data_IF_016450096996
#
_entry.id   IF_016450096996
#
_cell.length_a   1.000
_cell.length_b   1.000
_cell.length_c   1.000
_cell.angle_alpha   90.00
_cell.angle_beta   90.00
_cell.angle_gamma   90.00
#
_symmetry.space_group_name_H-M   'P 1'
#
loop_
_entity.id
_entity.type
_entity.pdbx_description
1 polymer ?
#
# COMPACT_ATOMS: atom_id res chain seq x y z
N UNK A 1 -22.01 5.49 4.55
CA UNK A 1 -20.90 6.44 4.00
C UNK A 1 -20.62 6.03 2.88
N UNK A 2 -19.89 4.89 3.04
CA UNK A 2 -18.64 4.14 1.76
C UNK A 2 -19.99 3.52 0.75
N UNK A 3 -20.99 3.55 1.18
CA UNK A 3 -21.82 3.04 0.12
C UNK A 3 -22.23 4.58 -1.01
N UNK A 4 -22.43 5.50 -0.15
CA UNK A 4 -22.19 6.82 -1.37
C UNK A 4 -21.09 7.16 -2.07
N UNK A 5 -19.99 6.76 -1.41
CA UNK A 5 -18.70 6.95 -2.13
C UNK A 5 -18.82 5.99 -3.10
N UNK A 6 -18.91 4.49 -3.32
CA UNK A 6 -19.24 3.94 -4.80
C UNK A 6 -20.00 3.99 -5.48
N UNK A 7 -21.43 4.58 -5.50
CA UNK A 7 -22.46 4.92 -5.74
C UNK A 7 -21.77 6.29 -6.73
N UNK A 8 -20.42 6.86 -6.01
CA UNK A 8 -20.09 8.54 -6.95
C UNK A 8 -21.00 9.41 -6.52
N UNK A 9 -22.03 9.31 -5.10
CA UNK A 9 -22.82 10.26 -4.42
C UNK A 9 -21.72 11.58 -3.84
N UNK A 10 -20.81 10.87 -3.04
CA UNK A 10 -20.00 11.33 -2.08
C UNK A 10 -18.45 11.64 -2.53
N UNK A 11 -17.55 12.10 -1.84
CA UNK A 11 -16.46 12.60 -1.88
C UNK A 11 -16.00 13.16 -3.12
N UNK A 12 -15.05 12.61 -3.72
CA UNK A 12 -15.04 13.00 -5.31
C UNK A 12 -15.67 12.48 -6.54
N UNK A 13 -16.69 12.04 -6.24
CA UNK A 13 -17.58 11.07 -7.38
C UNK A 13 -16.84 10.23 -8.16
N UNK A 14 -15.58 9.40 -7.85
CA UNK A 14 -14.80 8.40 -8.92
C UNK A 14 -15.83 6.97 -7.96
N UNK A 15 -15.92 7.12 -6.83
CA UNK A 15 -16.53 5.71 -6.27
C UNK A 15 -15.66 4.51 -6.03
N UNK A 16 -14.28 5.41 -5.71
CA UNK A 16 -13.14 4.94 -5.34
C UNK A 16 -13.08 4.45 -3.58
N UNK A 17 -12.71 3.66 -2.65
CA UNK A 17 -12.53 3.65 -1.43
C UNK A 17 -10.86 4.24 -1.52
N UNK A 18 -10.32 4.42 -1.82
CA UNK A 18 -8.60 4.65 -1.88
C UNK A 18 -8.20 3.71 -0.44
N UNK A 19 -7.24 3.52 -0.76
CA UNK A 19 -6.24 2.79 -0.10
C UNK A 19 -7.02 0.70 0.24
N UNK A 20 -7.70 0.88 -0.67
CA UNK A 20 -8.17 -0.26 -0.69
C UNK A 20 -7.57 -1.34 -2.08
N UNK A 21 -8.06 -2.57 -2.19
CA UNK A 21 -7.45 -3.19 -3.09
C UNK A 21 -5.75 -2.73 -3.56
N UNK A 22 -5.02 -4.25 -4.60
CA UNK A 22 -3.54 -4.02 -5.22
C UNK A 22 -3.81 -4.97 -6.23
N UNK A 23 -3.02 -4.76 -7.10
CA UNK A 23 -2.89 -5.75 -8.24
C UNK A 23 -2.60 -7.24 -7.90
N UNK A 24 -1.95 -7.20 -6.74
CA UNK A 24 -0.88 -8.19 -6.52
C UNK A 24 -1.09 -8.91 -5.34
N UNK A 25 -2.02 -8.17 -4.40
CA UNK A 25 -2.28 -8.43 -2.97
C UNK A 25 -4.08 -8.77 -2.76
N UNK A 26 -4.57 -9.65 -3.06
CA UNK A 26 -6.05 -9.58 -2.63
C UNK A 26 -6.51 -9.89 -1.58
N UNK A 27 -6.12 -11.05 -1.08
CA UNK A 27 -6.55 -11.23 0.31
C UNK A 27 -5.90 -10.63 1.42
N UNK A 28 -4.69 -10.10 1.53
CA UNK A 28 -3.58 -9.59 2.16
C UNK A 28 -2.81 -9.01 1.90
N UNK A 29 -2.42 -7.19 2.07
CA UNK A 29 -1.09 -6.82 1.73
C UNK A 29 -0.01 -7.12 3.65
N UNK A 30 0.61 -7.89 3.15
CA UNK A 30 1.80 -8.37 4.23
C UNK A 30 2.70 -6.56 5.09
N UNK A 31 2.77 -5.93 3.55
CA UNK A 31 2.99 -4.51 4.05
C UNK A 31 2.57 -2.92 4.91
N UNK A 32 0.95 -3.54 4.53
CA UNK A 32 -0.41 -3.33 5.76
C UNK A 32 0.10 -3.80 7.00
N UNK A 33 -0.06 -5.17 7.01
CA UNK A 33 -0.35 -5.91 8.39
C UNK A 33 0.95 -5.49 9.02
N UNK A 34 2.05 -5.35 9.01
CA UNK A 34 3.13 -4.47 9.80
C UNK A 34 2.96 -3.38 10.02
N UNK A 35 2.81 -2.29 8.98
CA UNK A 35 2.66 -1.06 9.68
C UNK A 35 1.85 -0.13 9.81
N UNK A 36 0.51 -1.18 9.88
CA UNK A 36 -0.72 -1.31 11.24
C UNK A 36 -0.18 -1.45 12.55
N UNK A 37 0.60 -2.16 12.79
CA UNK A 37 1.29 -2.16 14.57
C UNK A 37 2.25 -1.33 14.87
N UNK A 38 2.49 -0.18 13.82
CA UNK A 38 3.88 0.94 14.08
C UNK A 38 2.65 1.78 14.37
N UNK A 39 1.38 1.95 13.31
CA UNK A 39 0.57 3.10 13.33
C UNK A 39 -0.20 3.25 14.46
N UNK A 40 -0.81 2.26 14.87
CA UNK A 40 -1.34 2.03 16.70
C UNK A 40 -0.67 2.68 17.50
N UNK A 41 0.47 2.52 17.60
CA UNK A 41 1.52 2.99 18.83
C UNK A 41 1.86 4.44 18.63
N UNK A 42 2.18 5.12 17.18
CA UNK A 42 1.99 6.27 17.09
C UNK A 42 1.40 6.94 17.16
N UNK A 43 -0.31 6.56 16.79
CA UNK A 43 -1.73 7.34 17.42
C UNK A 43 -1.41 7.41 18.67
N UNK A 44 -0.86 6.09 19.38
CA UNK A 44 -1.57 6.60 20.99
C UNK A 44 -0.60 7.45 21.43
N UNK A 45 0.29 7.91 21.28
CA UNK A 45 1.88 8.21 21.64
C UNK A 45 1.25 9.73 21.18
N UNK A 46 0.36 10.48 19.51
CA UNK A 46 0.27 11.43 19.14
C UNK A 46 -1.48 11.92 19.78
N UNK A 47 -2.17 10.66 20.29
CA UNK A 47 -3.48 11.30 20.80
C UNK A 47 -4.71 10.97 19.89
N UNK A 48 -4.03 10.25 19.15
CA UNK A 48 -4.79 10.22 17.55
C UNK A 48 -5.28 9.06 17.69
N UNK A 49 -5.93 8.07 18.82
CA UNK A 49 -6.46 6.70 18.84
C UNK A 49 -7.68 6.48 18.37
N UNK A 50 -8.44 7.82 18.76
CA UNK A 50 -9.89 7.68 17.87
C UNK A 50 -9.84 8.36 16.21
N UNK A 51 -8.82 8.30 15.84
CA UNK A 51 -8.97 8.44 13.94
C UNK A 51 -8.33 6.87 14.02
N UNK A 52 -7.46 6.59 14.56
CA UNK A 52 -6.84 4.94 14.34
C UNK A 52 -7.98 3.77 14.18
N UNK A 53 -8.99 4.30 15.47
CA UNK A 53 -10.11 3.37 15.69
C UNK A 53 -10.89 3.60 14.20
N UNK A 54 -11.36 4.59 13.60
CA UNK A 54 -11.84 4.97 12.49
C UNK A 54 -11.60 4.33 11.57
N UNK A 55 -10.30 4.10 11.14
CA UNK A 55 -9.23 3.30 10.11
C UNK A 55 -9.20 2.08 10.13
N UNK A 56 -9.15 1.23 11.46
CA UNK A 56 -9.16 0.10 11.45
C UNK A 56 -10.94 -0.40 11.28
N UNK A 57 -11.99 0.77 11.66
CA UNK A 57 -13.63 -0.05 11.39
C UNK A 57 -13.71 0.29 9.99
N UNK A 58 -13.04 0.96 8.66
CA UNK A 58 -12.72 1.30 7.33
C UNK A 58 -12.67 0.22 6.98
N UNK A 59 -10.86 -0.25 7.53
CA UNK A 59 -10.12 -1.69 7.20
C UNK A 59 -11.56 -2.66 7.29
N UNK A 60 -12.06 -2.55 8.31
CA UNK A 60 -13.06 -4.17 8.38
C UNK A 60 -14.06 -3.81 7.26
N UNK A 61 -14.96 -3.03 7.16
CA UNK A 61 -15.75 -3.05 6.61
C UNK A 61 -15.54 -2.88 5.00
N UNK A 62 -15.12 -2.11 4.57
CA UNK A 62 -14.41 -1.92 3.07
C UNK A 62 -14.86 -3.30 2.44
N UNK A 63 -13.94 -3.85 2.67
CA UNK A 63 -14.27 -5.38 1.73
C UNK A 63 -15.64 -6.10 1.96
N UNK A 64 -16.37 -6.03 2.60
CA UNK A 64 -17.25 -6.55 2.76
C UNK A 64 -18.70 -5.20 1.88
N UNK A 65 -18.23 -4.45 1.36
CA UNK A 65 -18.81 -3.20 1.06
C UNK A 65 -18.83 -2.95 -0.55
N UNK A 66 -17.15 -3.43 -0.56
CA UNK A 66 -16.67 -3.72 -2.31
C UNK A 66 -16.90 -5.18 -2.74
N UNK A 67 -17.91 -5.89 -2.33
CA UNK A 67 -18.29 -7.26 -2.53
C UNK A 67 -18.40 -7.39 -3.92
N UNK A 68 -18.35 -6.64 -4.83
CA UNK A 68 -18.25 -6.93 -6.55
C UNK A 68 -16.99 -7.59 -6.88
N UNK A 69 -16.08 -7.71 -6.35
CA UNK A 69 -14.10 -8.30 -6.84
C UNK A 69 -14.49 -10.08 -6.13
N UNK A 70 -14.30 -10.69 -6.89
CA UNK A 70 -14.47 -12.40 -6.60
C UNK A 70 -13.23 -12.85 -5.77
N UNK A 71 -12.31 -12.02 -5.75
CA UNK A 71 -10.92 -12.11 -5.50
C UNK A 71 -10.44 -11.74 -3.98
N UNK A 72 -11.41 -10.96 -3.95
CA UNK A 72 -11.31 -10.24 -2.64
C UNK A 72 -11.02 -8.69 -2.31
N UNK A 73 -10.60 -8.09 -1.25
CA UNK A 73 -10.03 -6.75 -1.56
C UNK A 73 -9.56 -6.58 0.40
N UNK A 74 -8.40 -5.89 0.32
CA UNK A 74 -7.89 -5.96 1.63
C UNK A 74 -7.10 -4.27 1.18
N UNK A 75 -6.82 -3.80 2.94
CA UNK A 75 -6.29 -2.43 2.92
C UNK A 75 -4.73 -2.29 2.21
N UNK A 76 -4.43 -1.64 1.45
CA UNK A 76 -2.94 -1.88 0.66
C UNK A 76 -2.31 -1.26 1.83
N UNK A 77 -0.42 -0.94 1.69
CA UNK A 77 0.33 -0.16 2.29
C UNK A 77 -0.36 1.92 2.29
N UNK A 78 -0.98 2.20 1.71
CA UNK A 78 -1.27 3.62 0.82
C UNK A 78 -2.51 3.94 2.29
N UNK A 79 -2.96 2.69 2.57
CA UNK A 79 -4.30 3.08 3.53
C UNK A 79 -3.80 3.57 4.86
N UNK A 80 -2.85 3.43 5.13
CA UNK A 80 -2.13 3.83 6.53
C UNK A 80 -1.00 4.99 6.51
N UNK A 81 -0.46 4.49 5.41
CA UNK A 81 0.86 5.52 4.55
C UNK A 81 0.50 7.21 5.33
N UNK A 82 -0.41 7.29 4.72
CA UNK A 82 -1.42 9.01 4.37
C UNK A 82 -1.78 9.21 5.80
N UNK A 83 -2.15 8.71 6.75
CA UNK A 83 -2.31 8.74 8.26
C UNK A 83 -1.19 9.43 9.21
N UNK A 84 -0.14 8.33 8.66
CA UNK A 84 1.14 8.44 9.59
C UNK A 84 2.17 9.90 9.03
N UNK A 85 1.90 9.95 7.90
CA UNK A 85 2.71 11.53 7.38
C UNK A 85 1.76 12.11 8.26
N UNK A 86 -0.06 12.40 8.00
CA UNK A 86 -0.41 13.34 9.16
C UNK A 86 -0.34 13.48 10.83
N UNK A 87 0.32 12.16 11.20
CA UNK A 87 0.63 12.09 12.66
C UNK A 87 2.01 12.85 12.80
N UNK A 88 2.98 12.11 11.60
CA UNK A 88 4.32 13.45 11.72
C UNK A 88 4.16 14.75 11.01
N UNK A 89 3.35 15.01 10.77
CA UNK A 89 2.89 16.66 10.46
C UNK A 89 3.84 17.17 8.90
N UNK A 90 3.50 15.74 8.31
CA UNK A 90 4.56 16.13 6.78
C UNK A 90 3.63 16.92 5.91
N UNK A 91 3.75 17.84 4.99
CA UNK A 91 3.40 18.63 4.10
C UNK A 91 2.44 17.45 3.37
N UNK A 92 1.34 17.68 2.99
CA UNK A 92 0.49 17.17 2.19
C UNK A 92 1.21 16.76 0.64
N UNK A 93 1.79 17.91 -0.04
CA UNK A 93 2.57 17.97 -1.04
C UNK A 93 3.69 16.78 -1.10
N UNK A 94 3.84 16.59 0.11
CA UNK A 94 5.53 15.64 0.24
C UNK A 94 5.02 13.81 0.13
N UNK A 95 3.95 13.61 0.32
CA UNK A 95 3.80 12.20 0.36
C UNK A 95 3.89 11.47 -0.82
N UNK A 96 3.35 12.05 -2.06
CA UNK A 96 4.46 11.27 -3.02
C UNK A 96 5.65 11.60 -3.52
N UNK A 97 6.10 12.89 -2.78
CA UNK A 97 7.36 12.58 -2.77
C UNK A 97 8.30 11.88 -2.49
N UNK A 98 7.88 11.49 -1.16
CA UNK A 98 8.45 10.87 -0.17
C UNK A 98 8.30 9.17 -0.76
N UNK A 99 7.11 9.20 -1.45
CA UNK A 99 7.11 7.35 -2.11
C UNK A 99 8.06 7.20 -3.04
N UNK A 100 8.07 8.06 -4.02
CA UNK A 100 9.17 8.43 -4.97
C UNK A 100 10.86 8.01 -4.46
N UNK A 101 11.62 9.19 -3.88
CA UNK A 101 12.38 9.28 -3.11
C UNK A 101 12.74 7.43 -2.57
N UNK A 102 11.57 6.80 -2.29
CA UNK A 102 12.24 5.40 -1.57
C UNK A 102 11.92 4.34 -2.57
N UNK A 103 11.81 4.59 -3.85
CA UNK A 103 11.88 3.86 -5.33
C UNK A 103 12.96 4.03 -5.94
N UNK A 104 13.73 5.76 -5.33
CA UNK A 104 14.55 5.83 -7.03
C UNK A 104 15.63 5.37 -7.12
N UNK A 105 16.52 4.02 -5.77
CA UNK A 105 17.44 3.01 -6.30
C UNK A 105 16.61 1.93 -6.83
N UNK A 106 15.55 1.42 -6.51
CA UNK A 106 15.19 0.59 -7.41
C UNK A 106 14.69 0.67 -8.65
N UNK A 107 14.47 1.91 -9.48
CA UNK A 107 14.27 2.29 -10.95
C UNK A 107 15.37 2.94 -11.26
N UNK A 108 16.26 3.29 -10.53
CA UNK A 108 17.58 3.69 -10.93
C UNK A 108 18.70 2.00 -11.69
N UNK A 109 18.32 1.24 -10.60
CA UNK A 109 19.08 -0.12 -11.19
C UNK A 109 18.34 -1.03 -12.14
N UNK A 110 16.80 -0.66 -12.36
CA UNK A 110 16.41 -1.22 -13.32
C UNK A 110 16.19 -0.18 -14.36
N UNK A 111 17.27 0.58 -14.29
CA UNK A 111 17.01 1.33 -15.98
C UNK A 111 18.44 1.24 -16.18
N UNK A 112 19.38 1.10 -15.35
CA UNK A 112 20.97 0.75 -15.52
C UNK A 112 20.70 -0.89 -16.57
N UNK A 113 19.95 -1.52 -15.74
CA UNK A 113 19.73 -3.14 -16.46
C UNK A 113 19.28 -3.31 -17.70
N UNK A 114 18.17 -2.35 -17.90
CA UNK A 114 17.67 -2.02 -19.28
C UNK A 114 18.19 -1.64 -20.51
N UNK A 115 19.31 -0.37 -19.84
CA UNK A 115 20.40 0.43 -20.74
C UNK A 115 21.44 -0.84 -21.05
N UNK A 116 21.80 -1.44 -20.58
CA UNK A 116 22.46 -2.75 -20.78
C UNK A 116 22.44 -3.61 -21.49
N UNK A 117 20.64 -4.15 -20.87
CA UNK A 117 20.25 -5.40 -22.13
C UNK A 117 19.26 -5.21 -23.58
N UNK A 118 18.63 -4.30 -23.29
CA UNK A 118 17.89 -4.37 -24.31
C UNK A 118 16.97 -3.02 -25.00
N UNK A 119 17.87 -1.84 -24.68
CA UNK A 119 17.43 -0.38 -25.01
C UNK A 119 15.81 -0.36 -25.00
N UNK A 120 15.05 -0.96 -24.53
CA UNK A 120 13.28 -0.82 -24.67
C UNK A 120 12.94 -1.15 -23.63
N UNK A 121 11.69 -0.80 -23.25
CA UNK A 121 10.38 -0.97 -22.18
C UNK A 121 10.64 -2.52 -21.80
N UNK A 122 11.24 -3.03 -20.85
CA UNK A 122 10.56 -4.72 -20.16
C UNK A 122 9.57 -4.52 -19.60
N UNK A 123 8.39 -5.27 -20.46
CA UNK A 123 7.67 -5.82 -19.56
C UNK A 123 7.93 -7.36 -18.92
N UNK A 124 8.19 -7.84 -18.21
CA UNK A 124 7.97 -9.41 -17.74
C UNK A 124 7.17 -10.13 -17.44
N UNK A 125 6.32 -11.23 -17.94
CA UNK A 125 5.73 -11.71 -17.02
C UNK A 125 6.72 -12.66 -16.22
N UNK A 126 6.30 -12.55 -14.86
CA UNK A 126 7.22 -12.76 -13.27
C UNK A 126 6.90 -14.22 -13.23
N UNK A 127 7.86 -15.21 -13.92
CA UNK A 127 7.48 -16.88 -13.48
C UNK A 127 9.29 -16.88 -13.25
N UNK A 128 9.81 -16.86 -11.95
CA UNK A 128 10.35 -17.74 -11.49
C UNK A 128 11.43 -18.54 -12.14
N UNK A 129 12.13 -19.07 -12.72
CA UNK A 129 12.63 -20.14 -13.40
C UNK A 129 14.09 -20.77 -12.16
N UNK A 130 14.78 -20.37 -11.62
CA UNK A 130 15.21 -20.66 -10.09
C UNK A 130 14.22 -21.57 -9.18
N UNK A 131 15.26 -22.54 -8.47
CA UNK A 131 14.38 -23.09 -7.38
C UNK A 131 14.37 -22.13 -6.89
N UNK A 132 13.27 -22.57 -5.20
CA UNK A 132 12.72 -21.88 -4.68
C UNK A 132 13.95 -22.41 -3.36
N UNK A 133 15.27 -21.18 -3.09
CA UNK A 133 15.57 -21.46 -2.29
C UNK A 133 15.04 -20.94 -0.49
N UNK A 134 15.91 -21.94 0.59
CA UNK A 134 15.40 -21.17 1.78
C UNK A 134 16.28 -19.82 1.99
N UNK A 135 15.48 -19.05 2.86
CA UNK A 135 16.38 -17.81 3.26
C UNK A 135 16.87 -17.81 3.59
N UNK A 136 18.35 -17.22 3.87
CA UNK A 136 19.57 -17.07 5.03
C UNK A 136 19.32 -16.09 5.15
N UNK A 137 19.61 -15.93 6.77
CA UNK A 137 19.80 -14.58 7.52
C UNK A 137 21.09 -13.97 6.78
N UNK A 138 21.10 -12.70 6.69
CA UNK A 138 22.11 -12.27 6.57
C UNK A 138 23.53 -12.53 7.76
N UNK A 139 23.60 -13.25 8.73
CA UNK A 139 24.25 -12.95 9.83
C UNK A 139 25.14 -14.79 9.42
N UNK A 140 24.26 -15.52 8.48
CA UNK A 140 24.55 -16.74 8.06
C UNK A 140 24.57 -16.97 6.71
N UNK A 141 24.86 -15.80 6.52
CA UNK A 141 25.81 -15.84 4.50
C UNK A 141 27.42 -16.18 5.07
#
# INVERSE_FOLDING_TARGET
YLNKILSKEAFDGKGLIYGMGHAVYSLSDPRAQVFKSFVEKLAVAKGRDKDFALYSMIERIAPEVISEIPEGVSANVDFYSGFVYSMLEIPLELYTPIFAIARIVGWSAHRIEELINMDKIIRPAYKSVMQELEYVPLDQR
#
